data_IF_999775259772
#
_entry.id   IF_999775259772
#
_cell.length_a   1.000
_cell.length_b   1.000
_cell.length_c   1.000
_cell.angle_alpha   90.00
_cell.angle_beta   90.00
_cell.angle_gamma   90.00
#
_symmetry.space_group_name_H-M   'P 1'
#
loop_
_entity.id
_entity.type
_entity.pdbx_description
1 polymer ?
#
# COMPACT_ATOMS: atom_id res chain seq x y z
N UNK A 1 -134.49 76.13 -2.85
CA UNK A 1 -134.20 75.67 -1.79
C UNK A 1 -133.71 73.63 -1.66
N UNK A 2 -134.82 73.53 -2.71
CA UNK A 2 -134.79 72.16 -3.66
C UNK A 2 -133.13 71.87 -4.09
N UNK A 3 -132.70 72.73 -5.47
CA UNK A 3 -131.87 72.63 -5.99
C UNK A 3 -130.53 72.80 -5.61
N UNK A 4 -130.16 73.93 -4.70
CA UNK A 4 -128.75 73.76 -3.68
C UNK A 4 -128.66 72.65 -3.00
N UNK A 5 -129.54 71.71 -2.32
CA UNK A 5 -129.58 71.10 -1.01
C UNK A 5 -128.83 69.55 -2.42
N UNK A 6 -129.73 69.52 -3.42
CA UNK A 6 -129.59 68.19 -4.31
C UNK A 6 -128.06 68.61 -4.71
N UNK A 7 -127.52 69.72 -5.20
CA UNK A 7 -125.95 70.13 -5.90
C UNK A 7 -125.09 69.17 -4.47
N UNK A 8 -125.46 70.03 -3.48
CA UNK A 8 -124.65 69.84 -2.21
C UNK A 8 -124.68 68.14 -1.64
N UNK A 9 -125.61 67.48 -2.39
CA UNK A 9 -125.66 66.08 -2.05
C UNK A 9 -125.14 64.70 -2.52
N UNK A 10 -125.27 65.52 -4.04
CA UNK A 10 -124.15 65.16 -5.13
C UNK A 10 -122.64 65.25 -5.05
N UNK A 11 -122.14 66.47 -4.82
CA UNK A 11 -120.94 67.08 -4.05
C UNK A 11 -120.28 65.84 -3.09
N UNK A 12 -121.33 65.70 -1.93
CA UNK A 12 -121.19 64.19 -0.91
C UNK A 12 -120.97 63.43 -1.48
N UNK A 13 -121.90 62.61 -2.06
CA UNK A 13 -121.62 61.47 -2.83
C UNK A 13 -120.23 61.66 -3.76
N UNK A 14 -120.02 62.32 -4.57
CA UNK A 14 -118.78 62.23 -5.42
C UNK A 14 -117.64 62.43 -4.37
N UNK A 15 -117.94 63.01 -3.15
CA UNK A 15 -116.26 62.97 -2.58
C UNK A 15 -116.73 61.92 -1.61
N UNK A 16 -117.40 61.00 -1.21
CA UNK A 16 -117.55 60.10 -0.39
C UNK A 16 -116.60 58.62 -1.52
N UNK A 17 -117.26 59.14 -2.80
CA UNK A 17 -116.70 57.83 -3.81
C UNK A 17 -115.34 57.94 -3.73
N UNK A 18 -114.82 59.41 -3.89
CA UNK A 18 -112.98 60.03 -4.18
C UNK A 18 -112.43 59.49 -2.85
N UNK A 19 -112.89 59.46 -1.40
CA UNK A 19 -112.70 59.17 -0.39
C UNK A 19 -112.58 57.74 -0.32
N UNK A 20 -113.58 57.04 -0.72
CA UNK A 20 -112.92 55.64 -0.65
C UNK A 20 -112.18 55.18 -1.89
N UNK A 21 -112.20 55.74 -2.86
CA UNK A 21 -110.72 55.71 -3.53
C UNK A 21 -109.63 56.04 -3.46
N UNK A 22 -109.37 56.94 -2.64
CA UNK A 22 -108.18 57.49 -1.65
C UNK A 22 -107.91 56.26 -0.68
N UNK A 23 -109.18 55.35 0.06
CA UNK A 23 -108.58 54.49 1.27
C UNK A 23 -108.02 53.28 0.34
N UNK A 24 -108.91 53.11 -0.70
CA UNK A 24 -107.98 51.51 -1.31
C UNK A 24 -106.93 51.60 -1.75
N UNK A 25 -106.63 52.98 -2.21
CA UNK A 25 -104.93 53.38 -2.63
C UNK A 25 -103.97 53.30 -1.19
N UNK A 26 -104.25 54.39 -0.28
CA UNK A 26 -103.66 54.01 1.15
C UNK A 26 -103.30 52.60 1.13
N UNK A 27 -104.18 51.49 1.39
CA UNK A 27 -104.37 50.32 1.82
C UNK A 27 -103.43 49.71 0.81
N UNK A 28 -103.44 49.54 -0.59
CA UNK A 28 -102.52 49.49 -1.85
C UNK A 28 -101.37 49.68 -1.52
N UNK A 29 -100.94 51.19 -1.09
CA UNK A 29 -99.43 51.36 -0.80
C UNK A 29 -98.88 50.79 0.29
N UNK A 30 -100.23 50.36 1.51
CA UNK A 30 -99.77 49.54 2.52
C UNK A 30 -99.03 48.28 2.41
N UNK A 31 -99.71 47.58 1.96
CA UNK A 31 -99.40 46.39 1.00
C UNK A 31 -98.43 46.24 0.54
N UNK A 32 -98.05 47.32 -0.86
CA UNK A 32 -96.88 47.26 -1.35
C UNK A 32 -95.53 48.00 -0.50
N UNK A 33 -95.77 48.35 0.80
CA UNK A 33 -94.37 49.03 1.08
C UNK A 33 -93.97 47.45 2.82
N UNK A 34 -95.25 47.07 2.74
CA UNK A 34 -95.03 45.54 3.45
C UNK A 34 -94.04 44.89 2.55
N UNK A 35 -94.83 44.48 1.68
CA UNK A 35 -93.73 43.51 0.47
C UNK A 35 -92.48 44.39 0.25
N UNK A 36 -92.55 45.49 0.30
CA UNK A 36 -91.30 46.06 0.08
C UNK A 36 -90.12 45.76 1.07
N UNK A 37 -90.83 45.55 2.34
CA UNK A 37 -89.85 45.53 3.42
C UNK A 37 -89.56 44.36 3.53
N UNK A 38 -90.35 43.66 3.76
CA UNK A 38 -90.20 41.97 3.76
C UNK A 38 -88.97 41.78 2.49
N UNK A 39 -88.98 42.04 1.28
CA UNK A 39 -87.98 41.60 0.43
C UNK A 39 -86.31 42.39 0.42
N UNK A 40 -86.50 43.44 1.00
CA UNK A 40 -85.71 44.06 1.59
C UNK A 40 -84.93 43.61 2.20
N UNK A 41 -85.39 43.28 3.75
CA UNK A 41 -85.15 42.24 4.79
C UNK A 41 -83.94 40.99 4.33
N UNK A 42 -84.98 40.38 3.29
CA UNK A 42 -84.73 38.92 2.98
C UNK A 42 -83.28 38.86 1.84
N UNK A 43 -83.34 40.03 1.39
CA UNK A 43 -82.05 40.56 0.42
C UNK A 43 -80.89 40.76 1.62
N UNK A 44 -81.53 41.76 2.14
CA UNK A 44 -80.05 41.94 3.62
C UNK A 44 -79.66 40.57 4.12
N UNK A 45 -80.41 39.76 5.04
CA UNK A 45 -80.32 38.54 5.18
C UNK A 45 -79.45 37.53 4.38
N UNK A 46 -79.97 37.35 2.94
CA UNK A 46 -79.02 36.75 2.34
C UNK A 46 -77.46 37.59 1.97
N UNK A 47 -77.47 39.00 1.85
CA UNK A 47 -76.09 39.01 1.91
C UNK A 47 -75.19 39.30 3.24
N UNK A 48 -75.88 39.39 4.02
CA UNK A 48 -74.84 38.83 5.37
C UNK A 48 -74.33 37.57 5.55
N UNK A 49 -75.32 36.61 5.14
CA UNK A 49 -75.18 34.80 5.21
C UNK A 49 -73.87 35.20 3.80
N UNK A 50 -73.80 35.82 2.77
CA UNK A 50 -72.62 35.77 1.77
C UNK A 50 -71.19 36.05 2.74
N UNK A 51 -71.73 37.67 3.27
CA UNK A 51 -70.50 38.28 4.00
C UNK A 51 -69.28 37.01 4.75
N UNK A 52 -70.63 36.55 5.31
CA UNK A 52 -70.06 35.45 6.71
C UNK A 52 -69.31 34.51 5.63
N UNK A 53 -69.68 33.89 4.86
CA UNK A 53 -69.48 33.06 3.82
C UNK A 53 -67.73 33.59 3.18
N UNK A 54 -67.68 34.74 2.86
CA UNK A 54 -66.63 35.31 2.70
C UNK A 54 -65.45 35.31 3.54
N UNK A 55 -65.80 35.89 4.77
CA UNK A 55 -65.08 35.49 5.76
C UNK A 55 -64.52 34.53 6.22
N UNK A 56 -65.03 33.75 6.29
CA UNK A 56 -65.20 32.36 6.56
C UNK A 56 -63.75 31.69 5.52
N UNK A 57 -64.45 32.15 3.87
CA UNK A 57 -63.62 31.73 3.25
C UNK A 57 -61.88 32.37 2.96
N UNK A 58 -62.13 33.63 3.71
CA UNK A 58 -60.74 34.18 3.79
C UNK A 58 -59.44 34.19 5.26
N UNK A 59 -60.37 33.80 5.68
CA UNK A 59 -59.60 33.17 7.49
C UNK A 59 -58.89 31.31 6.74
N UNK A 60 -60.20 30.75 5.85
CA UNK A 60 -59.04 29.40 5.45
C UNK A 60 -57.80 29.53 4.41
N UNK A 61 -57.82 30.54 3.45
CA UNK A 61 -56.81 31.38 2.82
C UNK A 61 -55.61 31.99 3.84
N UNK A 62 -56.20 32.43 5.07
CA UNK A 62 -54.94 32.47 5.70
C UNK A 62 -54.10 31.27 6.47
N UNK A 63 -55.13 30.82 6.46
CA UNK A 63 -54.12 29.55 7.69
C UNK A 63 -53.39 28.67 6.52
N UNK A 64 -54.03 28.64 4.96
CA UNK A 64 -53.08 27.96 4.19
C UNK A 64 -52.35 28.98 3.41
N UNK A 65 -52.07 30.09 3.76
CA UNK A 65 -50.48 30.94 3.86
C UNK A 65 -49.53 30.60 4.90
N UNK A 66 -50.13 30.41 6.19
CA UNK A 66 -49.03 30.21 7.16
C UNK A 66 -48.30 28.81 6.65
N UNK A 67 -49.74 27.85 6.55
CA UNK A 67 -49.02 26.37 6.51
C UNK A 67 -48.39 26.57 5.12
N UNK A 68 -47.91 27.10 3.85
CA UNK A 68 -46.99 27.46 3.16
C UNK A 68 -45.74 27.78 3.70
N UNK A 69 -45.80 29.47 4.58
CA UNK A 69 -44.53 29.74 5.01
C UNK A 69 -43.87 28.82 5.64
N UNK A 70 -44.26 28.19 6.99
CA UNK A 70 -44.18 26.84 7.82
C UNK A 70 -43.15 25.95 6.63
N UNK A 71 -43.68 25.78 5.31
CA UNK A 71 -43.12 24.63 4.80
C UNK A 71 -42.30 25.10 4.17
N UNK A 72 -42.12 26.55 3.15
CA UNK A 72 -41.04 27.25 2.88
C UNK A 72 -39.52 27.09 3.60
N UNK A 73 -39.80 27.69 5.52
CA UNK A 73 -39.16 27.66 6.21
C UNK A 73 -38.30 25.89 6.46
N UNK A 74 -39.02 25.29 6.68
CA UNK A 74 -38.93 23.59 6.58
C UNK A 74 -38.11 23.48 5.44
N UNK A 75 -38.13 24.01 4.02
CA UNK A 75 -37.68 23.74 2.86
C UNK A 75 -36.13 24.47 3.34
N UNK A 76 -36.12 25.87 3.74
CA UNK A 76 -34.46 26.48 3.57
C UNK A 76 -33.42 25.79 4.66
N UNK A 77 -34.40 25.35 5.96
CA UNK A 77 -33.50 24.20 6.87
C UNK A 77 -32.82 23.20 6.27
N UNK A 78 -33.84 22.44 5.54
CA UNK A 78 -32.95 20.90 4.90
C UNK A 78 -32.17 21.45 3.69
N UNK A 79 -32.44 23.10 2.92
CA UNK A 79 -30.86 23.42 2.03
C UNK A 79 -29.60 23.66 2.63
N UNK A 80 -29.85 24.27 3.81
CA UNK A 80 -28.58 24.49 4.77
C UNK A 80 -28.40 23.06 5.14
N UNK A 81 -28.82 21.91 5.51
CA UNK A 81 -28.24 20.80 6.07
C UNK A 81 -27.86 20.18 5.05
N UNK A 82 -27.74 20.36 3.52
CA UNK A 82 -27.50 19.88 2.45
C UNK A 82 -26.18 20.46 2.23
N UNK A 83 -25.84 21.94 2.41
CA UNK A 83 -24.87 22.67 1.78
C UNK A 83 -24.21 22.04 2.98
N UNK A 84 -23.99 22.23 4.13
CA UNK A 84 -23.18 21.48 5.46
C UNK A 84 -22.71 20.22 5.32
N UNK A 85 -23.55 18.99 4.32
CA UNK A 85 -23.23 17.86 4.15
C UNK A 85 -22.34 18.21 2.74
N UNK A 86 -22.61 18.49 1.97
CA UNK A 86 -21.78 18.92 0.89
C UNK A 86 -20.26 19.71 1.08
N UNK A 87 -20.46 20.60 2.15
CA UNK A 87 -18.89 21.06 2.53
C UNK A 87 -18.55 20.04 3.12
N UNK A 88 -18.82 18.96 4.47
CA UNK A 88 -18.16 17.90 4.81
C UNK A 88 -17.96 17.26 4.33
N UNK A 89 -18.41 16.74 3.12
CA UNK A 89 -18.06 15.40 1.80
C UNK A 89 -16.61 16.05 1.17
N UNK A 90 -16.70 17.34 0.89
CA UNK A 90 -15.52 18.50 0.16
C UNK A 90 -14.29 18.16 0.90
N UNK A 91 -14.21 18.25 2.38
CA UNK A 91 -13.37 18.27 3.37
C UNK A 91 -12.59 16.70 3.23
N UNK A 92 -13.48 15.61 3.18
CA UNK A 92 -13.30 14.95 3.16
C UNK A 92 -12.42 14.72 1.89
N UNK A 93 -12.90 14.65 0.94
CA UNK A 93 -12.02 14.62 -0.58
C UNK A 93 -10.73 15.19 -0.46
N UNK A 94 -10.43 16.54 0.00
CA UNK A 94 -9.16 17.00 0.06
C UNK A 94 -8.59 16.57 1.15
N UNK A 95 -9.03 15.74 2.26
CA UNK A 95 -8.58 14.81 3.12
C UNK A 95 -8.03 13.57 2.51
N UNK A 96 -8.50 13.30 1.70
CA UNK A 96 -8.17 11.62 0.94
C UNK A 96 -7.21 12.18 -0.34
N UNK A 97 -7.05 13.20 -0.93
CA UNK A 97 -5.88 13.74 -1.91
C UNK A 97 -4.50 13.61 -1.03
N UNK A 98 -4.40 14.29 0.17
CA UNK A 98 -3.39 14.88 1.21
C UNK A 98 -2.88 13.26 1.24
N UNK A 99 -3.42 12.46 1.87
CA UNK A 99 -3.38 10.83 2.05
C UNK A 99 -2.68 10.05 0.81
N UNK A 100 -3.32 10.17 0.10
CA UNK A 100 -2.96 10.29 -1.54
C UNK A 100 -1.43 10.44 -1.90
N UNK A 101 -1.90 11.77 -1.78
CA UNK A 101 0.05 12.39 -2.36
C UNK A 101 1.36 12.09 -1.36
N UNK A 102 0.66 11.84 -0.09
CA UNK A 102 1.46 11.43 1.39
C UNK A 102 1.93 9.67 0.85
N UNK A 103 1.05 8.95 0.34
CA UNK A 103 1.48 7.55 -0.04
C UNK A 103 2.25 7.73 -1.53
N UNK A 104 2.05 8.23 -2.15
CA UNK A 104 2.83 8.34 -3.52
C UNK A 104 4.51 8.81 -3.17
N UNK A 105 4.34 9.66 -2.06
CA UNK A 105 6.04 10.38 -1.69
C UNK A 105 6.46 9.52 -0.88
N UNK A 106 5.90 8.42 -0.04
CA UNK A 106 6.37 7.32 0.29
C UNK A 106 7.07 5.94 -0.26
N UNK A 107 6.46 5.85 -1.63
CA UNK A 107 6.61 5.19 -2.72
C UNK A 107 7.37 5.58 -3.27
N UNK A 108 7.75 6.71 -3.37
CA UNK A 108 8.83 6.74 -4.39
C UNK A 108 10.41 7.15 -3.17
N UNK A 109 10.07 7.08 -2.33
CA UNK A 109 11.20 6.58 -1.31
C UNK A 109 11.74 5.52 -0.81
N UNK A 110 10.27 4.39 -1.14
CA UNK A 110 10.85 3.45 -1.33
C UNK A 110 11.86 2.90 -2.55
N UNK A 111 11.49 3.26 -3.75
CA UNK A 111 12.19 2.97 -4.81
C UNK A 111 13.74 3.19 -4.85
N UNK A 112 13.81 4.59 -4.29
CA UNK A 112 15.26 5.13 -4.06
C UNK A 112 16.20 4.18 -3.16
N UNK A 113 15.62 3.57 -1.87
CA UNK A 113 15.69 2.50 -1.34
C UNK A 113 15.98 1.19 -1.61
N UNK A 114 15.14 0.65 -2.45
CA UNK A 114 15.49 -0.21 -3.51
C UNK A 114 16.74 -0.09 -4.19
N UNK A 115 16.95 0.87 -5.18
CA UNK A 115 17.81 0.89 -6.23
C UNK A 115 19.13 1.22 -5.08
N UNK A 116 19.18 1.76 -3.91
CA UNK A 116 20.21 1.99 -3.34
C UNK A 116 20.65 0.26 -2.25
N UNK A 117 20.05 -0.57 -2.08
CA UNK A 117 20.00 -1.94 -2.28
C UNK A 117 20.71 -2.56 -3.09
N UNK A 118 20.07 -2.69 -4.61
CA UNK A 118 20.55 -2.98 -5.28
C UNK A 118 22.15 -2.11 -5.81
N UNK A 119 22.46 -0.62 -6.06
CA UNK A 119 23.88 -0.92 -5.96
C UNK A 119 24.60 -1.29 -4.75
N UNK A 120 24.13 -1.59 -3.72
CA UNK A 120 25.39 -1.66 -2.64
C UNK A 120 25.15 -3.53 -3.13
N UNK A 121 24.43 -4.33 -3.87
CA UNK A 121 24.75 -5.89 -3.95
C UNK A 121 25.51 -6.24 -4.91
N UNK A 122 25.59 -5.24 -6.29
CA UNK A 122 26.53 -5.10 -7.00
C UNK A 122 27.93 -4.80 -6.50
N UNK A 123 28.42 -3.65 -6.10
CA UNK A 123 29.51 -3.54 -4.87
C UNK A 123 29.72 -4.69 -4.29
N UNK A 124 28.86 -5.64 -3.63
CA UNK A 124 29.19 -6.83 -2.97
C UNK A 124 29.58 -7.94 -4.14
N UNK A 125 28.81 -8.14 -5.13
CA UNK A 125 29.54 -9.11 -5.93
C UNK A 125 30.97 -8.64 -6.52
N UNK A 126 30.88 -7.30 -6.70
CA UNK A 126 31.96 -6.97 -7.76
C UNK A 126 33.42 -7.56 -6.38
N UNK A 127 32.80 -6.99 -4.99
CA UNK A 127 34.21 -7.35 -4.16
C UNK A 127 34.33 -9.10 -3.61
N UNK A 128 33.23 -9.51 -4.05
CA UNK A 128 33.80 -11.13 -3.89
C UNK A 128 34.31 -11.75 -4.67
N UNK A 129 33.96 -11.34 -6.13
CA UNK A 129 34.23 -11.94 -7.55
C UNK A 129 36.19 -11.11 -7.39
N UNK A 130 36.28 -10.19 -6.88
CA UNK A 130 38.25 -9.53 -6.72
C UNK A 130 38.36 -10.79 -5.51
N UNK A 131 38.20 -11.06 -4.57
CA UNK A 131 38.74 -11.78 -3.71
C UNK A 131 38.90 -13.23 -3.78
N UNK A 132 38.07 -13.73 -4.60
CA UNK A 132 37.53 -14.79 -5.63
C UNK A 132 39.18 -15.00 -6.52
N UNK A 133 39.07 -14.04 -7.50
CA UNK A 133 40.26 -14.17 -7.96
C UNK A 133 41.58 -13.73 -7.10
N UNK A 134 41.62 -13.11 -6.17
CA UNK A 134 42.66 -12.96 -5.43
C UNK A 134 43.31 -14.09 -4.89
N UNK A 135 42.38 -14.98 -4.64
CA UNK A 135 42.58 -16.46 -3.54
C UNK A 135 43.00 -17.15 -4.99
N UNK A 136 42.48 -17.12 -5.99
CA UNK A 136 43.32 -18.28 -7.05
C UNK A 136 44.45 -18.04 -7.28
N UNK A 137 44.75 -16.70 -7.58
CA UNK A 137 46.31 -15.83 -7.84
C UNK A 137 47.54 -16.64 -6.64
N UNK A 138 46.82 -16.49 -5.62
CA UNK A 138 47.72 -16.83 -4.09
C UNK A 138 47.66 -18.14 -4.40
N UNK A 139 46.53 -19.46 -4.57
CA UNK A 139 46.61 -20.59 -4.47
C UNK A 139 47.64 -21.36 -5.96
N UNK A 140 47.40 -20.76 -7.06
CA UNK A 140 48.67 -20.96 -8.40
C UNK A 140 49.96 -20.55 -8.12
N UNK A 141 50.59 -19.51 -6.91
CA UNK A 141 51.34 -19.09 -6.43
C UNK A 141 51.77 -20.28 -5.44
N UNK A 142 51.37 -20.72 -4.59
CA UNK A 142 52.06 -21.81 -3.36
C UNK A 142 51.98 -23.15 -4.18
N UNK A 143 50.96 -23.64 -5.40
CA UNK A 143 51.46 -24.37 -6.38
C UNK A 143 52.94 -24.47 -7.19
N UNK A 144 52.79 -23.09 -7.47
CA UNK A 144 54.42 -23.27 -8.67
C UNK A 144 55.41 -23.28 -7.15
N UNK A 145 55.78 -22.83 -5.93
CA UNK A 145 56.47 -22.87 -4.85
C UNK A 145 56.68 -24.12 -4.86
N UNK A 146 55.54 -24.93 -4.36
CA UNK A 146 55.62 -25.88 -4.33
C UNK A 146 56.13 -27.42 -5.06
N UNK A 147 55.92 -27.17 -6.37
CA UNK A 147 56.86 -27.29 -7.48
C UNK A 147 58.14 -27.14 -7.81
N UNK A 148 58.05 -26.21 -7.79
CA UNK A 148 60.08 -25.63 -7.30
C UNK A 148 60.60 -26.22 -6.63
N UNK A 149 60.17 -25.93 -5.28
CA UNK A 149 60.82 -26.68 -3.64
C UNK A 149 61.27 -28.08 -4.22
N UNK A 150 60.15 -28.93 -5.02
CA UNK A 150 59.67 -30.18 -5.22
C UNK A 150 61.14 -30.39 -5.81
N UNK A 151 61.40 -29.66 -7.14
CA UNK A 151 62.51 -29.87 -7.83
C UNK A 151 63.55 -29.98 -7.31
N UNK A 152 63.70 -28.86 -6.63
CA UNK A 152 64.99 -28.33 -5.72
C UNK A 152 65.82 -29.41 -4.77
N UNK A 153 64.28 -30.31 -4.51
CA UNK A 153 64.35 -31.44 -3.14
C UNK A 153 65.08 -32.51 -3.78
N UNK A 154 64.43 -32.86 -5.12
CA UNK A 154 64.82 -34.60 -5.86
C UNK A 154 65.97 -33.67 -6.17
N UNK A 155 66.57 -32.46 -7.30
CA UNK A 155 67.71 -32.33 -7.78
C UNK A 155 69.22 -33.11 -6.21
N UNK A 156 69.10 -32.13 -5.15
CA UNK A 156 69.66 -32.56 -4.40
C UNK A 156 69.82 -33.25 -3.49
N UNK A 157 69.03 -34.51 -3.69
CA UNK A 157 69.15 -35.55 -3.05
C UNK A 157 69.25 -36.61 -4.03
N UNK A 158 68.85 -36.59 -5.64
CA UNK A 158 69.82 -37.16 -6.19
C UNK A 158 71.21 -37.17 -6.27
N UNK A 159 71.76 -36.00 -6.09
CA UNK A 159 73.02 -36.09 -6.08
C UNK A 159 73.45 -36.52 -4.84
N UNK A 160 73.16 -36.12 -3.94
CA UNK A 160 73.50 -37.04 -2.48
C UNK A 160 73.50 -38.59 -2.40
N UNK A 161 72.56 -39.18 -3.07
CA UNK A 161 72.52 -40.93 -3.59
C UNK A 161 73.41 -41.20 -4.07
N UNK A 162 73.93 -40.27 -5.93
CA UNK A 162 75.01 -40.28 -6.20
C UNK A 162 76.72 -40.35 -5.11
N UNK A 163 76.57 -39.36 -4.94
CA UNK A 163 77.99 -39.75 -4.35
C UNK A 163 77.66 -40.81 -2.58
N UNK A 164 76.92 -40.68 -2.40
CA UNK A 164 76.82 -42.10 -1.33
C UNK A 164 76.89 -43.11 -2.40
N UNK A 165 76.43 -43.43 -3.36
CA UNK A 165 77.22 -44.85 -4.29
C UNK A 165 78.22 -44.80 -4.74
N UNK A 166 79.07 -43.53 -5.18
CA UNK A 166 80.36 -43.32 -5.55
C UNK A 166 80.61 -44.20 -4.05
N UNK A 167 80.88 -43.11 -2.86
CA UNK A 167 81.44 -43.57 -1.78
C UNK A 167 81.56 -45.19 -1.27
N UNK A 168 80.33 -46.12 -1.74
CA UNK A 168 79.82 -47.23 -1.46
C UNK A 168 80.35 -48.12 -2.37
N UNK A 169 80.68 -47.76 -3.71
CA UNK A 169 81.48 -48.34 -4.59
C UNK A 169 83.24 -48.67 -4.30
N UNK A 170 83.78 -47.20 -4.05
CA UNK A 170 84.81 -46.98 -3.25
C UNK A 170 85.24 -47.94 -2.27
N UNK A 171 84.47 -47.93 -1.24
CA UNK A 171 84.50 -48.86 0.02
C UNK A 171 84.58 -50.16 -0.14
N UNK A 172 83.97 -50.13 -1.21
CA UNK A 172 83.63 -52.33 -1.96
C UNK A 172 84.96 -52.46 -2.58
N UNK A 173 85.51 -51.38 -3.71
CA UNK A 173 86.81 -51.98 -4.13
C UNK A 173 88.40 -51.93 -3.15
N UNK A 174 88.22 -51.14 -1.94
CA UNK A 174 88.81 -51.09 -1.19
C UNK A 174 89.12 -52.41 -0.34
N UNK A 175 88.00 -52.86 -0.36
CA UNK A 175 87.69 -54.03 0.67
C UNK A 175 88.05 -55.23 -0.04
N UNK A 176 87.83 -55.33 -1.90
CA UNK A 176 88.22 -56.70 -2.33
C UNK A 176 89.42 -56.67 -2.19
N UNK A 177 90.10 -55.30 -2.48
CA UNK A 177 91.92 -55.43 -2.27
C UNK A 177 92.39 -55.84 -1.20
N UNK A 178 91.80 -55.06 0.27
CA UNK A 178 92.15 -55.90 1.11
C UNK A 178 92.40 -57.32 1.36
N UNK A 179 90.89 -57.73 1.01
CA UNK A 179 90.43 -59.54 0.65
C UNK A 179 92.19 -60.37 0.02
N UNK A 180 91.94 -59.50 -0.71
CA UNK A 180 92.76 -59.68 -1.85
C UNK A 180 94.74 -60.15 -1.28
N UNK A 181 95.10 -58.82 -0.40
CA UNK A 181 96.36 -59.08 0.36
C UNK A 181 95.98 -59.86 1.62
N UNK A 182 94.66 -60.21 2.10
CA UNK A 182 94.92 -61.34 3.12
C UNK A 182 94.74 -62.34 2.37
N UNK A 183 94.18 -62.63 1.33
CA UNK A 183 94.32 -64.22 0.89
C UNK A 183 95.83 -64.78 -0.07
N UNK A 184 96.31 -63.39 -0.38
CA UNK A 184 98.15 -63.44 -0.52
C UNK A 184 98.29 -63.75 0.40
N UNK A 185 98.36 -63.40 1.90
CA UNK A 185 99.27 -63.41 2.81
C UNK A 185 99.38 -64.59 3.48
N UNK A 186 98.02 -65.24 3.68
CA UNK A 186 97.45 -66.82 4.10
C UNK A 186 98.15 -67.82 3.07
N UNK A 187 98.55 -67.48 1.52
CA UNK A 187 98.70 -68.23 0.67
C UNK A 187 100.76 -68.29 1.05
N UNK A 188 101.44 -67.06 1.61
CA UNK A 188 102.56 -67.05 1.95
C UNK A 188 102.68 -67.69 2.71
N UNK A 189 101.84 -67.70 3.95
CA UNK A 189 101.99 -68.54 5.19
C UNK A 189 101.99 -69.54 5.37
N UNK A 190 101.01 -70.67 4.23
CA UNK A 190 101.35 -71.85 4.00
C UNK A 190 102.58 -71.92 3.76
N UNK A 191 102.66 -71.68 2.41
CA UNK A 191 104.12 -71.59 1.77
C UNK A 191 105.78 -71.64 2.90
N UNK A 192 105.51 -70.62 3.52
CA UNK A 192 106.49 -70.95 4.57
C UNK A 192 106.46 -72.30 5.66
N UNK A 193 104.86 -72.80 6.02
CA UNK A 193 105.04 -73.51 6.67
C UNK A 193 105.41 -74.70 5.92
N UNK A 194 105.32 -75.17 4.46
CA UNK A 194 105.86 -76.43 3.97
C UNK A 194 107.28 -76.17 3.62
N UNK A 195 107.70 -75.01 3.24
CA UNK A 195 109.46 -74.92 3.23
C UNK A 195 109.50 -75.02 4.52
N UNK A 196 109.41 -74.43 5.94
CA UNK A 196 109.55 -75.03 7.31
C UNK A 196 109.73 -76.61 7.53
N UNK A 197 108.92 -77.25 7.29
CA UNK A 197 108.25 -78.63 7.08
C UNK A 197 109.79 -79.06 6.10
N UNK A 198 109.78 -78.60 5.37
CA UNK A 198 110.80 -79.11 4.43
C UNK A 198 112.28 -78.99 4.80
N UNK A 199 112.48 -78.08 5.20
CA UNK A 199 113.65 -77.29 5.91
C UNK A 199 114.08 -78.49 6.95
N UNK A 200 112.83 -78.52 7.48
CA UNK A 200 113.22 -79.62 9.01
C UNK A 200 112.99 -81.06 8.72
N UNK A 201 112.78 -81.59 7.41
CA UNK A 201 112.91 -82.85 6.96
C UNK A 201 114.17 -83.18 6.20
N UNK A 202 115.14 -82.11 5.85
CA UNK A 202 116.34 -81.94 5.44
C UNK A 202 117.33 -82.22 6.46
N UNK A 203 116.94 -81.09 7.74
CA UNK A 203 117.48 -81.65 9.00
C UNK A 203 117.64 -82.54 9.56
N UNK A 204 116.70 -83.27 9.81
CA UNK A 204 116.07 -84.45 10.38
C UNK A 204 117.62 -85.76 9.50
N UNK A 205 117.50 -85.14 8.08
CA UNK A 205 118.08 -86.51 7.47
C UNK A 205 119.05 -86.18 7.38
N UNK A 206 119.70 -84.92 7.62
CA UNK A 206 121.22 -84.74 8.15
C UNK A 206 121.80 -84.73 9.03
N UNK A 207 120.98 -85.09 10.77
CA UNK A 207 121.51 -85.56 11.94
C UNK A 207 121.29 -87.30 11.52
N UNK A 208 120.87 -88.02 10.62
CA UNK A 208 120.97 -89.29 10.46
C UNK A 208 122.30 -89.64 9.73
N UNK A 209 123.13 -89.16 9.29
CA UNK A 209 124.17 -88.90 7.90
C UNK A 209 125.71 -88.60 9.58
#
# INVERSE_FOLDING_TARGET
MSDEMMLILEKLETMNHSLAGIEGKVDNTHEHLLRLEESTNERFMKMEDRFVGLEDRFAGLEDRFVGLEDRFVGLEDRFVGLEDRFAGLEGRFVGLEDRFVGLEGRFVGLEDRFVGLEGRFVGLEDRFTQSEAATDLRFNRVEQTLESMGLMLENEISKKIDANGEGHDYLKRNLDDALRVEKDKEWMELNILNLRMDVRKIKDKLAMA
#
